data_IF_944613131689
#
_entry.id   IF_944613131689
#
_cell.length_a   1.000
_cell.length_b   1.000
_cell.length_c   1.000
_cell.angle_alpha   90.00
_cell.angle_beta   90.00
_cell.angle_gamma   90.00
#
_symmetry.space_group_name_H-M   'P 1'
#
loop_
_entity.id
_entity.type
_entity.pdbx_description
1 polymer ?
#
# COMPACT_ATOMS: atom_id res chain seq x y z
N UNK A 1 12.34 62.57 -39.11
CA UNK A 1 12.53 61.33 -39.06
C UNK A 1 13.15 60.90 -37.91
N UNK A 2 12.31 60.26 -37.30
CA UNK A 2 12.84 59.58 -35.60
C UNK A 2 13.42 58.26 -35.84
N UNK A 3 14.91 57.97 -35.09
CA UNK A 3 15.09 56.98 -35.19
C UNK A 3 15.10 56.23 -33.28
N UNK A 4 14.96 55.49 -33.41
CA UNK A 4 14.23 54.79 -31.69
C UNK A 4 14.81 54.76 -30.40
N UNK A 5 14.79 54.78 -29.69
CA UNK A 5 14.83 54.43 -28.04
C UNK A 5 15.29 53.06 -28.25
N UNK A 6 16.85 52.68 -27.38
CA UNK A 6 17.10 51.48 -27.07
C UNK A 6 15.99 51.15 -25.18
N UNK A 7 15.56 50.25 -25.24
CA UNK A 7 15.38 49.91 -23.99
C UNK A 7 15.38 48.54 -23.63
N UNK A 8 15.81 47.93 -22.51
CA UNK A 8 16.40 47.17 -21.89
C UNK A 8 15.66 45.65 -22.75
N UNK A 9 16.33 44.67 -22.89
CA UNK A 9 15.90 42.97 -22.57
C UNK A 9 15.84 42.62 -21.00
N UNK A 10 14.45 42.20 -20.76
CA UNK A 10 14.23 41.51 -19.87
C UNK A 10 13.78 40.30 -20.02
N UNK A 11 14.46 39.51 -19.57
CA UNK A 11 14.02 37.80 -19.48
C UNK A 11 13.04 37.44 -18.97
N UNK A 12 11.80 37.53 -19.76
CA UNK A 12 10.93 36.63 -18.77
C UNK A 12 11.17 35.57 -18.75
N UNK A 13 11.46 35.16 -17.87
CA UNK A 13 11.03 33.35 -17.33
C UNK A 13 10.21 32.76 -17.65
N UNK A 14 10.73 31.63 -18.34
CA UNK A 14 9.96 30.21 -19.28
C UNK A 14 9.70 29.28 -18.36
N UNK A 15 9.21 29.94 -16.94
CA UNK A 15 9.13 28.78 -15.80
C UNK A 15 7.69 29.09 -15.04
N UNK A 16 6.21 29.53 -15.52
CA UNK A 16 5.03 29.85 -15.39
C UNK A 16 4.11 29.14 -15.95
N UNK A 17 3.95 27.62 -16.13
CA UNK A 17 3.29 26.96 -16.55
C UNK A 17 3.09 25.38 -16.50
N UNK A 18 2.46 25.12 -15.31
CA UNK A 18 2.32 24.06 -14.37
C UNK A 18 1.94 23.72 -13.03
N UNK A 19 1.16 25.10 -12.74
CA UNK A 19 -0.09 25.14 -11.61
C UNK A 19 -1.56 25.58 -11.97
N UNK A 20 -2.12 24.24 -13.40
CA UNK A 20 -3.31 24.60 -13.43
C UNK A 20 -3.66 23.57 -12.02
N UNK A 21 -4.37 24.92 -11.37
CA UNK A 21 -5.00 24.11 -9.90
C UNK A 21 -6.02 22.81 -10.25
N UNK A 22 -5.58 21.94 -9.46
CA UNK A 22 -6.66 20.90 -10.06
C UNK A 22 -8.06 20.89 -9.47
N UNK A 23 -8.66 20.79 -10.51
CA UNK A 23 -10.33 21.50 -10.45
C UNK A 23 -11.51 20.73 -9.73
N UNK A 24 -11.59 21.00 -8.82
CA UNK A 24 -12.65 20.37 -7.43
C UNK A 24 -13.85 19.80 -8.64
N UNK A 25 -13.80 18.49 -8.06
CA UNK A 25 -14.93 17.97 -8.79
C UNK A 25 -16.40 17.97 -8.71
N UNK A 26 -17.70 18.36 -9.36
CA UNK A 26 -18.19 18.85 -9.21
C UNK A 26 -19.26 18.59 -7.89
N UNK A 27 -19.28 17.40 -7.73
CA UNK A 27 -20.27 16.82 -6.46
C UNK A 27 -19.51 16.99 -5.38
N UNK A 28 -18.12 17.24 -5.43
CA UNK A 28 -17.63 17.60 -4.01
C UNK A 28 -18.35 18.56 -3.18
N UNK A 29 -18.82 19.70 -3.76
CA UNK A 29 -19.77 21.13 -3.04
C UNK A 29 -21.63 20.84 -2.55
N UNK A 30 -21.40 19.21 -2.97
CA UNK A 30 -22.86 19.15 -2.36
C UNK A 30 -22.51 18.11 -1.21
N UNK A 31 -23.20 18.07 -0.32
CA UNK A 31 -23.57 17.10 0.78
C UNK A 31 -23.03 16.12 0.60
N UNK A 32 -22.96 15.04 1.70
CA UNK A 32 -22.45 13.72 1.12
C UNK A 32 -22.96 13.16 0.85
N UNK A 33 -24.23 13.29 1.57
CA UNK A 33 -25.64 12.31 1.07
C UNK A 33 -25.69 12.23 -0.56
N UNK A 34 -25.22 13.48 -1.08
CA UNK A 34 -25.90 13.14 -2.39
C UNK A 34 -24.49 13.10 -3.50
N UNK A 35 -23.57 12.66 -2.80
CA UNK A 35 -22.03 11.88 -3.41
C UNK A 35 -22.60 10.99 -4.37
N UNK A 36 -22.12 10.75 -5.61
CA UNK A 36 -22.13 9.80 -6.17
C UNK A 36 -21.56 8.44 -6.14
N UNK A 37 -21.98 7.29 -6.26
CA UNK A 37 -21.75 5.84 -5.95
C UNK A 37 -20.17 5.77 -6.78
N UNK A 38 -19.35 5.77 -5.57
CA UNK A 38 -18.34 5.39 -6.22
C UNK A 38 -17.67 4.04 -6.38
N UNK A 39 -18.06 3.59 -5.09
CA UNK A 39 -17.57 2.02 -4.85
C UNK A 39 -18.75 1.24 -4.85
N UNK A 40 -18.06 -0.07 -5.67
CA UNK A 40 -18.46 -0.93 -6.17
C UNK A 40 -18.29 -2.53 -5.76
N UNK A 41 -18.77 -3.00 -5.74
CA UNK A 41 -18.84 -5.00 -5.13
C UNK A 41 -18.65 -5.75 -6.19
N UNK A 42 -17.41 -6.75 -6.05
CA UNK A 42 -16.90 -7.49 -7.09
C UNK A 42 -17.82 -9.25 -7.37
N UNK A 43 -18.09 -9.43 -8.10
CA UNK A 43 -18.54 -10.80 -8.40
C UNK A 43 -17.45 -11.07 -9.36
N UNK A 44 -17.13 -12.86 -9.63
CA UNK A 44 -15.99 -13.24 -10.30
C UNK A 44 -16.53 -14.97 -10.89
N UNK A 45 -17.02 -15.19 -12.07
CA UNK A 45 -17.46 -16.69 -12.51
C UNK A 45 -16.00 -16.72 -13.31
N UNK A 46 -16.05 -18.26 -13.34
CA UNK A 46 -14.54 -18.81 -14.28
C UNK A 46 -15.88 -19.73 -15.47
N UNK A 47 -15.19 -20.01 -16.17
CA UNK A 47 -15.65 -20.78 -17.54
C UNK A 47 -15.66 -22.52 -17.00
N UNK A 48 -14.79 -22.62 -16.08
CA UNK A 48 -15.10 -23.59 -15.39
C UNK A 48 -16.39 -24.32 -14.57
N UNK A 49 -17.28 -23.39 -14.18
CA UNK A 49 -18.11 -23.11 -13.24
C UNK A 49 -18.61 -22.56 -12.03
N UNK A 50 -16.77 -22.59 -12.02
CA UNK A 50 -16.25 -22.12 -10.59
C UNK A 50 -17.03 -20.13 -10.61
N UNK A 51 -17.86 -20.27 -9.38
CA UNK A 51 -18.40 -18.84 -8.92
C UNK A 51 -17.03 -18.70 -7.75
N UNK A 52 -16.28 -18.27 -7.77
CA UNK A 52 -15.02 -17.79 -6.66
C UNK A 52 -15.12 -16.78 -5.76
N UNK A 53 -16.85 -16.51 -5.41
CA UNK A 53 -16.53 -15.96 -3.92
C UNK A 53 -16.42 -17.27 -2.88
N UNK A 54 -14.96 -17.11 -1.67
CA UNK A 54 -15.25 -17.92 -0.72
C UNK A 54 -16.31 -17.74 0.21
N UNK A 55 -17.03 -18.97 0.10
CA UNK A 55 -18.75 -18.88 0.66
C UNK A 55 -18.93 -18.14 1.98
N UNK A 56 -17.66 -18.06 3.29
CA UNK A 56 -17.49 -17.10 3.95
C UNK A 56 -17.77 -15.39 3.43
N UNK A 57 -17.73 -15.66 2.63
CA UNK A 57 -17.81 -13.83 1.57
C UNK A 57 -19.27 -13.98 0.84
N UNK A 58 -19.92 -12.42 1.13
CA UNK A 58 -20.92 -12.28 -0.02
C UNK A 58 -20.09 -12.07 -1.60
N UNK A 59 -19.10 -11.17 -1.65
CA UNK A 59 -18.38 -10.69 -2.60
C UNK A 59 -17.08 -10.93 -2.11
N UNK A 60 -16.26 -10.75 -3.52
CA UNK A 60 -14.82 -10.53 -3.34
C UNK A 60 -14.25 -9.54 -2.47
N UNK A 61 -14.67 -8.21 -3.01
CA UNK A 61 -13.97 -6.80 -2.14
C UNK A 61 -14.66 -5.62 -2.77
N UNK A 62 -14.00 -4.67 -2.48
CA UNK A 62 -14.90 -3.35 -2.97
C UNK A 62 -13.56 -3.34 -4.40
N UNK A 63 -14.19 -2.09 -5.16
CA UNK A 63 -13.65 -1.68 -6.69
C UNK A 63 -13.97 -0.75 -6.88
N UNK A 64 -13.86 0.22 -7.92
CA UNK A 64 -14.08 1.15 -8.64
C UNK A 64 -13.69 1.49 -9.93
N UNK A 65 -14.11 2.57 -10.95
CA UNK A 65 -13.88 3.04 -12.10
C UNK A 65 -12.87 4.30 -11.82
N UNK A 66 -12.14 4.25 -13.14
CA UNK A 66 -11.15 5.70 -13.12
C UNK A 66 -11.19 5.85 -14.81
N UNK A 67 -11.63 7.09 -15.06
CA UNK A 67 -11.16 7.88 -16.04
C UNK A 67 -9.79 8.62 -16.00
N UNK A 68 -9.35 7.95 -17.61
CA UNK A 68 -7.82 8.38 -17.89
C UNK A 68 -7.54 9.44 -18.85
N UNK A 69 -8.84 9.77 -19.28
CA UNK A 69 -8.92 11.12 -20.42
C UNK A 69 -9.29 10.36 -21.27
N UNK A 70 -8.93 9.07 -21.63
CA UNK A 70 -9.05 8.76 -22.70
C UNK A 70 -9.79 7.36 -22.76
N UNK A 71 -10.55 6.64 -21.99
CA UNK A 71 -10.92 5.42 -21.28
C UNK A 71 -11.13 5.43 -20.06
N UNK A 72 -12.55 4.27 -19.53
CA UNK A 72 -12.85 4.17 -18.50
C UNK A 72 -12.34 2.74 -17.92
N UNK A 73 -11.85 2.78 -16.86
CA UNK A 73 -10.87 1.39 -16.51
C UNK A 73 -11.58 0.94 -15.05
N UNK A 74 -11.69 -0.51 -14.73
CA UNK A 74 -12.24 -1.16 -13.61
C UNK A 74 -10.79 -1.62 -12.54
N UNK A 75 -11.00 -1.03 -11.63
CA UNK A 75 -9.64 -1.18 -10.62
C UNK A 75 -10.32 -1.76 -9.14
N UNK A 76 -9.49 -2.83 -8.40
CA UNK A 76 -9.83 -3.26 -7.09
C UNK A 76 -8.29 -3.91 -6.99
N UNK A 77 -8.42 -4.17 -5.62
CA UNK A 77 -6.72 -4.69 -4.94
C UNK A 77 -6.82 -6.02 -5.40
N UNK A 78 -5.57 -6.73 -5.34
CA UNK A 78 -4.61 -7.11 -6.48
C UNK A 78 -4.82 -8.68 -4.91
N UNK A 79 -4.91 -8.60 -3.64
CA UNK A 79 -5.03 -9.24 -2.89
C UNK A 79 -6.47 -9.87 -2.83
N UNK A 80 -7.48 -9.00 -3.73
CA UNK A 80 -8.69 -9.96 -3.95
C UNK A 80 -8.31 -11.12 -4.56
N UNK A 81 -7.40 -11.89 -5.26
CA UNK A 81 -7.22 -13.10 -5.92
C UNK A 81 -6.72 -14.46 -4.71
N UNK A 82 -6.69 -13.80 -3.56
CA UNK A 82 -6.52 -14.95 -2.53
C UNK A 82 -7.69 -15.28 -2.35
N UNK A 83 -9.09 -14.58 -2.58
CA UNK A 83 -10.42 -15.08 -2.20
C UNK A 83 -11.20 -15.24 -3.81
N UNK A 84 -10.55 -14.61 -5.16
CA UNK A 84 -11.81 -14.40 -5.73
C UNK A 84 -10.63 -15.35 -7.16
N UNK A 85 -9.90 -15.94 -6.56
CA UNK A 85 -9.25 -16.87 -7.94
C UNK A 85 -9.67 -18.47 -8.40
N UNK A 86 -9.32 -19.27 -9.27
CA UNK A 86 -9.68 -20.51 -9.38
C UNK A 86 -8.91 -21.44 -8.70
N UNK A 87 -9.44 -22.18 -8.12
CA UNK A 87 -7.92 -23.19 -7.28
C UNK A 87 -6.71 -23.53 -7.74
N UNK A 88 -6.97 -23.98 -9.18
CA UNK A 88 -5.25 -24.17 -10.08
C UNK A 88 -4.71 -22.64 -10.18
N UNK A 89 -5.07 -21.56 -9.86
CA UNK A 89 -4.34 -20.69 -10.16
C UNK A 89 -3.15 -20.32 -8.96
N UNK A 90 -2.37 -20.09 -9.51
CA UNK A 90 -0.70 -19.58 -8.18
C UNK A 90 -0.65 -18.35 -8.24
N UNK A 91 -0.62 -17.49 -9.67
CA UNK A 91 0.10 -16.33 -10.03
C UNK A 91 -0.95 -15.52 -10.52
N UNK A 92 -0.97 -14.31 -10.66
CA UNK A 92 -1.69 -12.95 -10.95
C UNK A 92 -2.01 -12.76 -13.06
N UNK A 93 -2.29 -14.12 -13.30
CA UNK A 93 -2.76 -14.32 -14.52
C UNK A 93 -4.05 -15.10 -14.38
N UNK A 94 -4.63 -14.39 -14.89
CA UNK A 94 -6.36 -14.76 -15.22
C UNK A 94 -6.68 -15.81 -16.14
N UNK A 95 -5.57 -15.91 -17.07
CA UNK A 95 -5.88 -16.52 -18.17
C UNK A 95 -6.90 -16.69 -18.79
N UNK A 96 -7.51 -16.79 -19.94
CA UNK A 96 -8.71 -16.96 -20.43
C UNK A 96 -9.35 -17.64 -20.07
N UNK A 97 -9.72 -18.10 -18.61
CA UNK A 97 -10.36 -18.89 -17.93
C UNK A 97 -11.81 -18.00 -16.97
N UNK A 98 -11.85 -16.34 -17.35
CA UNK A 98 -12.69 -15.94 -16.81
C UNK A 98 -13.73 -15.55 -17.88
N UNK A 99 -15.06 -15.89 -17.02
CA UNK A 99 -16.50 -16.26 -17.63
C UNK A 99 -16.81 -14.35 -17.83
N UNK A 100 -17.11 -14.06 -16.82
CA UNK A 100 -17.21 -12.55 -16.23
C UNK A 100 -16.76 -12.66 -14.72
N UNK A 101 -16.39 -11.04 -15.03
CA UNK A 101 -15.94 -10.34 -13.49
C UNK A 101 -17.08 -8.71 -13.46
N UNK A 102 -18.10 -8.84 -12.52
CA UNK A 102 -19.02 -7.78 -12.71
C UNK A 102 -18.40 -7.06 -11.54
N UNK A 103 -18.72 -5.24 -11.73
CA UNK A 103 -18.72 -5.38 -10.47
C UNK A 103 -19.87 -4.14 -10.57
N UNK A 104 -20.50 -3.59 -9.57
CA UNK A 104 -21.85 -3.07 -9.19
C UNK A 104 -22.17 -2.36 -8.34
N UNK A 105 -22.91 -1.38 -8.10
CA UNK A 105 -22.96 -0.54 -6.29
C UNK A 105 -24.06 -2.01 -5.64
N UNK A 106 -23.54 -2.26 -4.75
CA UNK A 106 -23.51 -2.99 -3.46
C UNK A 106 -25.50 -2.72 -3.12
N UNK A 107 -26.05 -4.11 -3.74
CA UNK A 107 -27.55 -3.97 -3.93
C UNK A 107 -28.05 -3.43 -4.57
N UNK A 108 -28.08 -3.00 -5.77
CA UNK A 108 -28.05 -2.06 -6.75
C UNK A 108 -27.38 -3.51 -8.44
N UNK A 109 -27.87 -3.74 -9.03
CA UNK A 109 -27.81 -4.48 -10.28
C UNK A 109 -28.29 -3.78 -11.64
N UNK A 110 -28.68 -2.37 -11.54
CA UNK A 110 -29.52 -1.86 -12.61
C UNK A 110 -28.05 -0.80 -13.22
N UNK A 111 -27.32 -0.78 -12.48
CA UNK A 111 -26.02 -0.11 -12.86
C UNK A 111 -24.57 -0.35 -12.63
N UNK A 112 -23.88 -1.55 -13.65
CA UNK A 112 -23.17 -2.27 -13.52
C UNK A 112 -21.48 -1.86 -14.77
N UNK A 113 -20.39 -2.71 -14.01
CA UNK A 113 -19.25 -3.00 -15.44
C UNK A 113 -19.05 -3.85 -15.44
N UNK A 114 -18.83 -4.45 -16.90
CA UNK A 114 -18.33 -5.65 -17.16
C UNK A 114 -16.98 -5.77 -17.50
N UNK A 115 -15.79 -6.05 -16.56
CA UNK A 115 -14.29 -6.40 -17.10
C UNK A 115 -14.34 -6.65 -17.96
N UNK A 116 -12.80 -6.59 -19.14
CA UNK A 116 -12.34 -7.27 -19.83
C UNK A 116 -11.17 -7.93 -19.84
N UNK A 117 -10.18 -7.25 -20.24
CA UNK A 117 -8.72 -8.19 -19.52
C UNK A 117 -8.18 -7.19 -18.56
N UNK A 118 -7.37 -7.63 -17.26
CA UNK A 118 -6.33 -7.35 -16.85
C UNK A 118 -5.07 -7.44 -17.54
N UNK A 119 -4.79 -5.48 -17.03
CA UNK A 119 -4.27 -4.70 -17.67
C UNK A 119 -2.31 -5.30 -17.13
N UNK A 120 -2.17 -5.32 -16.12
CA UNK A 120 -1.28 -5.73 -15.59
C UNK A 120 -0.75 -6.91 -14.89
N UNK A 121 -1.65 -8.47 -15.72
CA UNK A 121 -1.69 -9.74 -15.66
C UNK A 121 0.09 -9.85 -15.72
N UNK A 122 0.51 -10.87 -14.57
CA UNK A 122 1.93 -11.16 -14.63
C UNK A 122 1.75 -12.84 -14.19
N UNK A 123 2.46 -13.82 -15.44
CA UNK A 123 2.20 -15.33 -15.34
C UNK A 123 3.86 -15.62 -13.84
N UNK A 124 4.50 -14.27 -13.40
CA UNK A 124 5.37 -15.13 -12.64
C UNK A 124 5.46 -14.22 -11.18
N UNK A 125 4.10 -13.91 -11.31
CA UNK A 125 4.19 -13.04 -10.02
C UNK A 125 3.16 -14.18 -9.19
N UNK A 126 3.40 -14.50 -7.87
CA UNK A 126 3.13 -15.71 -7.31
C UNK A 126 2.08 -14.95 -6.57
N UNK A 127 1.08 -15.49 -6.09
CA UNK A 127 -0.39 -15.30 -5.52
C UNK A 127 0.29 -15.48 -3.65
N UNK A 128 0.34 -16.44 -3.66
CA UNK A 128 0.55 -16.93 -1.81
C UNK A 128 2.11 -17.27 -1.42
N UNK A 129 2.36 -17.29 -0.03
CA UNK A 129 3.77 -18.00 0.35
C UNK A 129 4.61 -16.61 0.49
N UNK A 130 5.73 -17.25 1.02
CA UNK A 130 6.58 -16.21 1.37
C UNK A 130 7.39 -15.53 0.23
N UNK A 131 7.58 -16.04 -1.02
CA UNK A 131 7.82 -14.76 -1.97
C UNK A 131 6.74 -14.01 -2.85
N UNK A 132 5.53 -14.29 -2.24
CA UNK A 132 4.67 -13.15 -2.69
C UNK A 132 4.51 -11.55 -2.82
N UNK A 133 4.31 -11.28 -3.71
CA UNK A 133 4.64 -9.90 -3.76
C UNK A 133 3.72 -8.78 -3.69
N UNK A 134 2.47 -9.57 -4.08
CA UNK A 134 1.04 -8.93 -3.97
C UNK A 134 1.10 -7.72 -3.67
N UNK A 135 0.81 -7.74 -2.52
CA UNK A 135 0.52 -6.74 -1.17
C UNK A 135 1.60 -5.23 -1.68
N UNK A 136 2.85 -5.26 -2.10
CA UNK A 136 4.11 -4.07 -2.11
C UNK A 136 3.21 -3.35 -3.31
N UNK A 137 2.08 -3.52 -4.14
CA UNK A 137 1.72 -2.80 -5.25
C UNK A 137 0.22 -2.86 -5.60
N UNK A 138 -0.68 -3.80 -4.29
CA UNK A 138 -2.14 -4.22 -4.46
C UNK A 138 -3.35 -3.67 -5.63
N UNK A 139 -2.53 -3.32 -6.71
CA UNK A 139 -3.62 -2.55 -7.60
C UNK A 139 -4.04 -3.89 -8.95
N UNK A 140 -4.82 -4.33 -8.94
CA UNK A 140 -5.63 -5.29 -10.07
C UNK A 140 -6.59 -3.78 -11.14
N UNK A 141 -6.02 -3.67 -12.27
CA UNK A 141 -6.16 -3.03 -13.37
C UNK A 141 -6.37 -3.77 -14.82
N UNK A 142 -8.15 -3.12 -15.18
CA UNK A 142 -8.69 -3.96 -16.17
C UNK A 142 -8.88 -3.08 -16.58
N UNK A 143 -8.78 -3.46 -18.16
CA UNK A 143 -10.15 -2.56 -19.21
C UNK A 143 -11.53 -2.95 -19.09
N UNK A 144 -12.26 -2.52 -19.62
CA UNK A 144 -13.94 -2.39 -19.52
C UNK A 144 -13.95 -2.72 -20.88
N UNK A 145 -15.52 -3.53 -20.70
CA UNK A 145 -16.18 -4.43 -22.09
C UNK A 145 -17.54 -2.93 -21.75
N UNK A 146 -18.12 -3.00 -21.09
CA UNK A 146 -19.39 -2.03 -20.87
C UNK A 146 -19.03 -1.24 -19.30
N UNK A 147 -19.94 -0.54 -19.48
CA UNK A 147 -20.26 0.36 -18.17
C UNK A 147 -21.08 0.87 -18.25
N UNK A 148 -22.25 1.27 -16.86
CA UNK A 148 -23.45 1.68 -16.72
C UNK A 148 -23.39 2.81 -16.84
N UNK A 149 -23.63 3.87 -17.76
CA UNK A 149 -23.49 5.48 -17.78
C UNK A 149 -23.80 6.47 -16.71
N UNK A 150 -24.75 6.15 -15.86
CA UNK A 150 -24.47 6.60 -14.56
C UNK A 150 -23.29 6.51 -13.27
N UNK A 151 -22.70 5.02 -13.43
CA UNK A 151 -21.36 4.96 -12.44
C UNK A 151 -20.60 5.86 -12.94
N UNK A 152 -19.76 6.83 -11.46
CA UNK A 152 -18.89 8.02 -11.64
C UNK A 152 -17.47 7.29 -11.55
N UNK A 153 -16.96 7.36 -12.97
CA UNK A 153 -15.54 7.39 -12.53
C UNK A 153 -14.87 8.39 -12.03
N UNK A 154 -13.24 7.96 -11.20
CA UNK A 154 -12.55 8.90 -10.50
C UNK A 154 -11.46 9.27 -11.51
N UNK A 155 -10.79 10.50 -11.65
CA UNK A 155 -9.67 10.64 -11.66
C UNK A 155 -8.44 10.90 -11.23
N UNK A 156 -7.48 10.00 -11.57
CA UNK A 156 -6.46 9.88 -11.01
C UNK A 156 -5.72 10.93 -10.54
N UNK A 157 -5.26 11.68 -9.28
CA UNK A 157 -4.18 12.27 -9.09
C UNK A 157 -2.84 11.87 -8.47
N UNK A 158 -1.61 12.26 -9.64
CA UNK A 158 -0.40 11.73 -9.62
C UNK A 158 0.19 12.74 -8.86
N UNK A 159 0.56 14.27 -8.55
CA UNK A 159 1.04 14.96 -7.69
C UNK A 159 0.77 13.79 -6.20
N UNK A 160 2.37 13.95 -5.54
CA UNK A 160 2.70 13.83 -4.38
C UNK A 160 1.61 13.88 -3.28
N UNK A 161 1.22 12.78 -2.34
CA UNK A 161 0.26 13.19 -1.41
C UNK A 161 0.96 13.40 -0.06
N UNK A 162 0.65 14.40 0.34
CA UNK A 162 0.85 14.93 1.77
C UNK A 162 0.55 15.06 3.06
N UNK A 163 0.75 15.53 4.20
CA UNK A 163 0.80 14.96 5.58
C UNK A 163 -0.16 16.32 5.35
N UNK A 164 -1.50 15.33 6.67
CA UNK A 164 -2.34 16.15 6.68
C UNK A 164 -4.05 16.57 5.74
N UNK A 165 -3.66 16.00 4.84
CA UNK A 165 -4.78 16.11 3.71
C UNK A 165 -5.83 15.11 4.23
N UNK A 166 -6.96 15.52 3.80
CA UNK A 166 -8.33 14.86 4.05
C UNK A 166 -8.56 14.14 3.19
N UNK A 167 -9.04 12.81 3.38
CA UNK A 167 -9.14 11.67 2.78
C UNK A 167 -10.60 11.31 2.90
N UNK A 168 -11.41 10.70 1.53
CA UNK A 168 -12.68 10.09 1.88
C UNK A 168 -11.99 8.37 1.14
N UNK A 169 -12.55 7.70 2.34
CA UNK A 169 -12.32 6.27 1.93
C UNK A 169 -13.60 5.41 1.57
N UNK A 170 -13.90 5.41 -0.05
CA UNK A 170 -15.76 4.89 -0.10
C UNK A 170 -15.60 2.75 -0.09
N UNK A 171 -16.15 2.54 0.99
CA UNK A 171 -15.74 1.19 0.79
C UNK A 171 -17.27 0.18 1.00
N UNK A 172 -17.21 -1.09 0.50
CA UNK A 172 -18.13 -1.68 1.27
C UNK A 172 -17.79 -2.54 1.41
N UNK A 173 -17.95 -2.93 3.16
CA UNK A 173 -18.12 -3.61 3.94
C UNK A 173 -19.18 -4.97 4.31
N UNK A 174 -18.50 -6.04 4.45
CA UNK A 174 -19.64 -7.08 4.84
C UNK A 174 -20.35 -6.54 5.40
N UNK A 175 -20.04 -6.22 6.83
CA UNK A 175 -21.00 -5.91 8.25
C UNK A 175 -22.42 -4.98 7.69
N UNK A 176 -21.92 -3.91 6.81
CA UNK A 176 -22.56 -2.84 6.26
C UNK A 176 -23.52 -2.98 5.62
N UNK A 177 -24.95 -2.79 5.38
CA UNK A 177 -26.36 -2.87 4.56
C UNK A 177 -25.48 -2.05 3.41
N UNK A 178 -25.01 -1.58 3.06
CA UNK A 178 -24.46 -0.75 2.07
C UNK A 178 -23.17 -0.15 1.89
N UNK A 179 -22.65 0.89 0.84
CA UNK A 179 -21.45 1.09 0.89
C UNK A 179 -21.55 2.63 1.50
N UNK A 180 -20.13 2.63 1.98
CA UNK A 180 -20.14 3.99 3.33
C UNK A 180 -19.01 4.52 3.13
N UNK A 181 -18.84 5.70 3.45
CA UNK A 181 -17.41 6.57 3.32
C UNK A 181 -16.82 6.91 4.46
N UNK A 182 -15.90 6.74 4.95
CA UNK A 182 -15.10 7.00 5.99
C UNK A 182 -14.20 8.33 5.74
N UNK A 183 -14.31 9.48 6.85
CA UNK A 183 -13.44 10.56 6.53
C UNK A 183 -12.01 10.01 7.41
N UNK A 184 -10.67 11.03 6.83
CA UNK A 184 -9.94 10.57 7.39
C UNK A 184 -8.65 12.07 6.93
N UNK A 185 -7.12 11.62 7.33
CA UNK A 185 -6.68 12.23 6.92
C UNK A 185 -5.14 11.42 6.93
N UNK A 186 -4.63 12.18 5.92
CA UNK A 186 -3.02 11.49 5.41
C UNK A 186 -2.55 11.61 7.16
N UNK A 187 -1.51 11.00 7.95
CA UNK A 187 -0.96 10.49 8.55
C UNK A 187 0.61 10.66 8.41
N UNK A 188 1.05 10.17 7.25
CA UNK A 188 2.05 10.00 6.79
C UNK A 188 2.16 9.55 4.85
N UNK A 189 3.24 9.72 4.53
CA UNK A 189 3.63 8.84 3.29
C UNK A 189 5.23 8.67 3.33
N UNK A 190 5.12 7.21 2.85
CA UNK A 190 6.67 6.52 2.82
C UNK A 190 6.42 5.24 1.44
N UNK A 191 7.34 5.72 0.44
CA UNK A 191 7.18 5.62 -1.13
C UNK A 191 6.00 5.36 -1.62
N UNK A 192 4.95 4.00 -1.53
CA UNK A 192 4.25 4.01 -2.19
C UNK A 192 2.82 4.07 -1.07
N UNK A 193 3.04 3.63 -0.19
CA UNK A 193 2.36 3.45 1.34
C UNK A 193 2.05 5.04 1.72
N UNK A 194 0.32 4.75 1.73
CA UNK A 194 -0.07 5.90 2.26
C UNK A 194 -0.55 5.55 3.93
N UNK A 195 -0.50 6.15 4.88
CA UNK A 195 -0.83 5.91 5.70
C UNK A 195 -2.40 6.69 6.52
N UNK A 196 -3.57 6.56 6.97
CA UNK A 196 -4.44 7.62 6.89
C UNK A 196 -5.14 7.42 8.30
N UNK A 197 -5.12 8.09 9.33
CA UNK A 197 -6.17 7.88 10.30
C UNK A 197 -7.72 8.41 9.84
N UNK A 198 -8.42 7.36 10.26
CA UNK A 198 -9.76 7.62 10.09
C UNK A 198 -10.74 7.44 11.07
N UNK A 199 -12.30 8.17 11.11
CA UNK A 199 -13.32 8.04 12.34
C UNK A 199 -13.55 6.89 12.61
N UNK A 200 -13.46 5.90 11.83
CA UNK A 200 -13.52 4.39 12.45
C UNK A 200 -12.36 3.72 12.68
N UNK A 201 -12.43 3.26 13.78
CA UNK A 201 -11.16 2.38 14.38
C UNK A 201 -11.48 0.68 13.99
N UNK A 202 -12.20 -0.26 13.42
CA UNK A 202 -12.44 -1.07 13.64
C UNK A 202 -11.94 -1.86 12.08
N UNK A 203 -11.78 -2.99 12.12
CA UNK A 203 -10.95 -3.55 10.87
C UNK A 203 -12.38 -3.96 10.07
N UNK A 204 -11.91 -3.37 8.85
CA UNK A 204 -13.45 -3.41 7.58
C UNK A 204 -13.77 -4.53 7.05
N UNK A 205 -13.60 -5.30 6.85
CA UNK A 205 -13.91 -6.66 6.14
C UNK A 205 -14.26 -6.37 5.09
N UNK A 206 -13.81 -6.37 3.42
CA UNK A 206 -15.06 -5.97 2.52
C UNK A 206 -14.36 -4.78 1.95
N UNK A 207 -13.86 -4.27 2.43
CA UNK A 207 -13.18 -2.73 2.04
C UNK A 207 -11.91 -3.06 1.08
N UNK A 208 -11.19 -4.11 1.12
CA UNK A 208 -9.97 -3.72 0.39
C UNK A 208 -10.68 -3.64 -0.92
N UNK A 209 -9.48 -2.52 -1.89
CA UNK A 209 -10.11 -2.16 -3.10
C UNK A 209 -10.46 -0.95 -3.25
N UNK A 210 -11.06 0.07 -1.70
CA UNK A 210 -11.65 0.57 -1.35
C UNK A 210 -10.96 2.39 -2.58
N UNK A 211 -11.19 3.03 -3.36
CA UNK A 211 -10.65 4.29 -3.64
C UNK A 211 -10.26 5.13 -2.08
N UNK A 212 -9.52 5.63 -2.43
CA UNK A 212 -8.83 6.80 -0.94
C UNK A 212 -8.79 8.22 -2.62
N UNK A 213 -9.87 9.20 -1.91
CA UNK A 213 -10.22 10.48 -2.43
C UNK A 213 -9.64 11.37 -1.69
N UNK A 214 -9.05 12.44 -2.47
CA UNK A 214 -8.90 13.95 -1.70
C UNK A 214 -10.01 14.66 -1.69
N UNK A 215 -10.08 15.90 -0.89
CA UNK A 215 -10.87 16.89 -0.99
C UNK A 215 -11.47 17.16 -2.28
N UNK A 216 -10.84 17.01 -3.38
CA UNK A 216 -11.38 17.74 -4.63
C UNK A 216 -11.73 16.79 -5.50
N UNK A 217 -12.21 15.33 -4.94
CA UNK A 217 -12.76 14.36 -5.47
C UNK A 217 -11.72 13.54 -5.92
N UNK A 218 -10.61 13.76 -6.13
CA UNK A 218 -9.68 12.94 -6.79
C UNK A 218 -9.03 11.77 -6.58
N UNK A 219 -8.58 10.51 -7.40
CA UNK A 219 -8.50 9.74 -6.83
C UNK A 219 -6.70 9.60 -6.37
N UNK A 220 -6.60 9.20 -4.95
CA UNK A 220 -4.71 9.84 -4.39
C UNK A 220 -4.49 7.77 -4.27
N UNK A 221 -5.03 6.94 -4.04
CA UNK A 221 -4.91 5.32 -3.53
C UNK A 221 -5.75 4.87 -3.68
N UNK A 222 -5.30 3.51 -2.93
CA UNK A 222 -6.22 2.06 -2.95
C UNK A 222 -6.28 1.81 -1.60
N UNK A 223 -7.36 1.55 -1.39
CA UNK A 223 -7.11 0.89 0.36
C UNK A 223 -6.57 -0.62 0.28
N UNK A 224 -5.25 -1.10 0.80
CA UNK A 224 -4.94 -2.12 0.96
C UNK A 224 -5.08 -3.22 2.24
N UNK A 225 -5.30 -2.27 3.70
CA UNK A 225 -5.95 -2.82 4.40
C UNK A 225 -5.99 -2.34 6.03
N UNK A 226 -5.64 -2.65 7.46
CA UNK A 226 -5.37 -2.10 8.04
C UNK A 226 -3.90 -2.26 8.50
N UNK A 227 -3.44 -0.89 9.47
CA UNK A 227 -2.23 -1.01 10.10
C UNK A 227 -2.04 -0.14 11.21
N UNK A 228 -0.97 0.85 11.54
CA UNK A 228 -1.19 1.56 13.29
C UNK A 228 -0.43 2.17 12.56
N UNK A 229 -0.33 3.57 13.52
CA UNK A 229 0.47 4.78 13.66
C UNK A 229 1.86 4.18 13.95
N UNK A 230 2.94 4.41 13.41
CA UNK A 230 4.23 4.25 13.91
C UNK A 230 4.58 5.52 14.92
N UNK A 231 4.04 6.43 15.23
CA UNK A 231 4.52 7.10 16.17
C UNK A 231 3.33 7.20 17.36
N UNK A 232 2.07 6.97 17.31
CA UNK A 232 1.54 6.56 18.45
C UNK A 232 0.89 5.52 18.76
N UNK A 233 1.04 3.79 17.95
CA UNK A 233 0.69 3.28 17.75
C UNK A 233 -1.08 2.87 17.73
N UNK A 234 -1.72 3.97 17.47
CA UNK A 234 -3.23 4.08 17.54
C UNK A 234 -3.54 3.08 15.76
N UNK A 235 -4.92 2.63 15.67
CA UNK A 235 -5.42 2.06 14.79
C UNK A 235 -5.18 2.97 13.45
N UNK A 236 -4.39 2.84 12.37
CA UNK A 236 -4.69 3.37 11.11
C UNK A 236 -5.65 2.46 9.58
N UNK A 237 -5.57 3.41 8.51
CA UNK A 237 -5.32 2.59 7.01
C UNK A 237 -4.29 2.17 6.67
N UNK A 238 -4.14 1.78 6.09
CA UNK A 238 -2.82 1.97 4.90
C UNK A 238 -3.42 1.73 3.07
N UNK A 239 -3.42 2.57 2.17
CA UNK A 239 -3.02 2.64 1.57
C UNK A 239 -1.71 2.28 0.21
N UNK A 240 -2.24 2.27 -0.90
CA UNK A 240 -0.96 2.50 -1.72
C UNK A 240 -1.57 3.75 -2.94
N UNK A 241 -0.63 4.86 -2.96
CA UNK A 241 -0.77 5.60 -3.96
C UNK A 241 -0.98 5.06 -5.66
N UNK A 242 -1.88 6.35 -6.23
CA UNK A 242 -1.65 5.82 -7.62
C UNK A 242 -0.23 5.77 -8.76
N UNK A 243 0.83 5.97 -7.77
CA UNK A 243 2.45 5.75 -8.49
C UNK A 243 2.51 4.90 -9.27
N UNK A 244 2.43 3.55 -8.53
CA UNK A 244 2.17 2.18 -9.37
C UNK A 244 0.84 2.24 -10.46
N UNK A 245 -0.14 2.70 -10.13
CA UNK A 245 -1.20 2.77 -11.39
C UNK A 245 -0.61 3.60 -12.47
N UNK A 246 -0.15 4.66 -11.81
CA UNK A 246 0.83 5.89 -13.11
C UNK A 246 1.61 4.51 -14.38
N UNK A 247 2.39 3.93 -14.05
CA UNK A 247 3.25 2.55 -14.22
C UNK A 247 2.27 1.61 -14.82
N UNK A 248 0.97 1.61 -14.51
CA UNK A 248 0.36 0.11 -15.17
C UNK A 248 0.06 0.84 -16.57
N UNK A 249 -0.46 2.42 -16.82
CA UNK A 249 -1.21 3.42 -17.29
C UNK A 249 0.29 3.17 -18.64
N UNK A 250 1.36 3.72 -18.24
CA UNK A 250 2.19 3.90 -19.08
C UNK A 250 3.24 2.36 -20.03
N UNK A 251 2.40 0.73 -19.54
CA UNK A 251 2.78 0.39 -19.56
C UNK A 251 4.72 0.37 -19.40
N UNK A 252 5.08 0.42 -18.39
CA UNK A 252 6.25 0.35 -17.86
C UNK A 252 6.72 -1.25 -18.01
N UNK A 253 7.93 -1.39 -18.29
CA UNK A 253 8.75 -2.87 -18.01
C UNK A 253 8.38 -3.06 -16.58
N UNK A 254 8.48 -4.74 -16.03
CA UNK A 254 9.05 -4.82 -14.87
C UNK A 254 8.18 -4.70 -13.73
N UNK A 255 6.46 -4.36 -14.11
CA UNK A 255 5.46 -3.83 -12.61
C UNK A 255 5.66 -4.53 -12.18
N UNK A 256 5.51 -6.04 -12.06
CA UNK A 256 5.29 -6.99 -10.71
C UNK A 256 6.53 -7.47 -10.61
N UNK A 257 7.93 -7.10 -10.60
CA UNK A 257 9.50 -7.58 -10.32
C UNK A 257 9.09 -7.15 -8.51
N UNK A 258 9.34 -8.62 -7.76
CA UNK A 258 9.25 -8.37 -6.58
C UNK A 258 10.14 -7.74 -5.84
N UNK A 259 9.77 -6.74 -4.72
CA UNK A 259 11.70 -5.42 -4.21
C UNK A 259 12.03 -6.63 -3.55
N UNK A 260 13.55 -5.49 -3.77
CA UNK A 260 14.61 -6.27 -3.42
C UNK A 260 14.82 -6.18 -2.14
N UNK A 261 14.80 -7.61 -0.67
CA UNK A 261 14.84 -7.07 0.54
C UNK A 261 16.17 -6.34 0.91
N UNK A 262 15.82 -5.77 1.48
CA UNK A 262 16.98 -4.35 1.81
C UNK A 262 18.59 -5.37 2.16
N UNK A 263 18.40 -6.17 3.37
CA UNK A 263 19.47 -7.18 3.86
C UNK A 263 20.00 -7.29 2.42
N UNK A 264 19.60 -7.85 1.35
CA UNK A 264 20.52 -8.36 0.12
C UNK A 264 21.29 -7.09 -0.17
N UNK A 265 21.07 -5.83 -0.09
CA UNK A 265 21.70 -4.92 -0.70
C UNK A 265 22.77 -4.21 0.40
N UNK A 266 22.05 -4.51 1.63
CA UNK A 266 23.39 -4.10 2.97
C UNK A 266 24.05 -4.48 3.45
N UNK A 267 23.73 -6.15 3.57
CA UNK A 267 25.01 -7.24 3.59
C UNK A 267 26.18 -7.34 2.74
N UNK A 268 26.65 -6.91 1.61
CA UNK A 268 28.27 -6.49 0.91
C UNK A 268 28.42 -5.18 1.27
N UNK A 269 27.70 -4.21 1.79
CA UNK A 269 27.91 -2.81 2.22
C UNK A 269 28.99 -3.01 3.88
N UNK A 270 27.76 -4.10 4.13
CA UNK A 270 28.87 -4.51 5.69
C UNK A 270 30.52 -5.39 6.31
N UNK A 271 30.17 -6.03 4.81
CA UNK A 271 31.53 -6.50 4.30
C UNK A 271 32.80 -5.69 4.29
N UNK A 272 32.26 -4.18 3.59
CA UNK A 272 32.99 -3.46 3.30
C UNK A 272 33.34 -1.89 4.58
N UNK A 273 32.30 -1.90 4.49
CA UNK A 273 32.11 -0.41 5.35
C UNK A 273 31.97 -0.83 6.80
N UNK A 274 31.96 0.16 8.19
CA UNK A 274 31.58 0.18 9.29
C UNK A 274 29.76 -0.09 9.40
N UNK A 275 29.35 -0.59 10.24
CA UNK A 275 27.84 -0.40 10.83
C UNK A 275 27.51 0.71 10.74
N UNK A 276 28.04 1.93 11.20
CA UNK A 276 27.32 3.25 11.00
C UNK A 276 27.39 3.79 9.53
N UNK A 277 27.87 3.45 8.79
CA UNK A 277 28.34 3.94 7.27
C UNK A 277 27.16 2.84 6.58
N UNK A 278 26.99 1.75 6.68
CA UNK A 278 25.59 1.14 6.47
C UNK A 278 24.39 1.73 6.85
N UNK A 279 24.05 1.66 8.06
CA UNK A 279 23.07 2.51 8.79
C UNK A 279 22.86 3.94 8.02
N UNK A 280 23.70 4.53 7.75
CA UNK A 280 23.56 5.97 7.31
C UNK A 280 23.06 5.48 5.51
N UNK A 281 23.64 4.37 5.10
CA UNK A 281 23.63 4.31 3.22
C UNK A 281 21.80 3.86 3.47
N UNK A 282 21.35 3.02 4.41
CA UNK A 282 20.09 2.68 4.89
C UNK A 282 19.10 4.17 4.76
N UNK A 283 19.35 4.88 5.92
CA UNK A 283 18.74 5.87 5.44
C UNK A 283 18.99 6.80 4.46
N UNK A 284 19.92 6.86 3.72
CA UNK A 284 19.57 7.73 2.44
C UNK A 284 19.03 6.73 1.54
N UNK A 285 18.69 5.60 1.00
CA UNK A 285 17.71 4.67 0.14
C UNK A 285 15.94 4.68 0.90
N UNK A 286 16.40 5.15 2.35
CA UNK A 286 14.93 4.93 2.99
C UNK A 286 14.32 6.46 2.90
N UNK A 287 14.88 7.55 2.84
CA UNK A 287 14.35 9.40 2.54
C UNK A 287 14.30 8.98 0.95
N UNK A 288 14.82 8.11 0.29
CA UNK A 288 14.46 8.17 -1.57
C UNK A 288 13.22 7.80 -1.66
N UNK A 289 12.41 8.64 -1.99
CA UNK A 289 10.95 7.85 -2.61
C UNK A 289 10.80 6.94 -3.77
N UNK A 290 12.11 7.63 -4.98
CA UNK A 290 12.28 6.11 -6.06
C UNK A 290 12.37 4.90 -5.33
N UNK A 291 13.47 4.50 -4.31
CA UNK A 291 14.18 3.50 -3.55
C UNK A 291 13.19 2.22 -3.52
N UNK A 292 11.83 3.10 -2.38
CA UNK A 292 11.03 2.45 -2.22
C UNK A 292 9.87 1.80 -3.78
N UNK A 293 10.50 1.63 -4.65
CA UNK A 293 10.14 1.37 -5.67
C UNK A 293 11.14 -0.37 -5.89
N UNK A 294 12.04 -0.26 -5.33
CA UNK A 294 13.25 -0.82 -5.90
C UNK A 294 13.40 -2.21 -4.43
N UNK A 295 13.44 -1.67 -3.34
CA UNK A 295 13.66 -1.99 -1.65
C UNK A 295 12.26 -2.47 -1.59
N UNK A 296 12.47 -3.46 -0.57
CA UNK A 296 11.91 -3.91 0.78
C UNK A 296 12.35 -3.53 1.84
N UNK A 297 11.90 -2.59 2.23
CA UNK A 297 12.61 -1.86 3.54
C UNK A 297 11.72 -2.31 5.19
N UNK A 298 10.80 -3.54 4.94
CA UNK A 298 10.59 -4.02 6.18
C UNK A 298 11.28 -4.44 7.34
N UNK A 299 10.38 -4.37 8.50
CA UNK A 299 11.46 -4.70 9.74
C UNK A 299 11.75 -6.13 9.72
N UNK A 300 10.93 -7.43 8.56
CA UNK A 300 11.39 -8.38 8.54
C UNK A 300 13.01 -8.56 8.39
N UNK A 301 12.99 -7.21 6.60
CA UNK A 301 14.53 -7.66 6.03
C UNK A 301 15.41 -7.07 7.13
N UNK A 302 15.41 -6.42 7.78
CA UNK A 302 16.56 -5.75 8.74
C UNK A 302 16.61 -7.23 9.86
N UNK A 303 15.40 -7.65 10.44
CA UNK A 303 15.43 -8.22 11.35
C UNK A 303 16.27 -9.21 11.06
N UNK A 304 15.86 -9.97 9.15
CA UNK A 304 17.05 -10.82 8.89
C UNK A 304 18.30 -11.08 8.99
N UNK A 305 18.66 -9.60 8.70
CA UNK A 305 20.09 -9.05 8.88
C UNK A 305 20.99 -9.00 9.95
N UNK A 306 19.83 -8.69 11.15
CA UNK A 306 20.23 -9.13 12.50
C UNK A 306 20.59 -10.20 12.78
N UNK A 307 19.60 -11.29 12.30
CA UNK A 307 19.72 -12.83 12.93
C UNK A 307 21.30 -13.66 12.09
N UNK A 308 21.12 -12.91 10.80
CA UNK A 308 22.57 -13.50 9.81
C UNK A 308 23.93 -13.14 10.78
N UNK A 309 23.96 -11.62 11.32
CA UNK A 309 25.19 -11.37 12.43
C UNK A 309 25.11 -11.89 13.61
N UNK A 310 23.72 -12.39 14.11
CA UNK A 310 23.38 -12.91 15.50
C UNK A 310 24.89 -14.22 15.21
N UNK A 311 24.28 -15.20 13.95
CA UNK A 311 24.69 -16.49 14.14
C UNK A 311 26.53 -16.55 13.28
N UNK A 312 26.74 -15.50 12.91
CA UNK A 312 27.95 -14.81 12.87
C UNK A 312 28.69 -14.24 14.08
N UNK A 313 28.44 -14.10 15.36
CA UNK A 313 28.79 -13.83 16.20
C UNK A 313 29.23 -12.59 16.28
N UNK A 314 28.68 -12.10 15.68
CA UNK A 314 29.05 -10.65 15.06
C UNK A 314 27.57 -9.41 16.12
N UNK A 315 27.22 -9.35 17.39
CA UNK A 315 26.68 -9.08 17.79
C UNK A 315 26.38 -8.06 18.67
N UNK A 316 27.26 -7.04 18.54
CA UNK A 316 27.09 -5.71 18.57
C UNK A 316 26.44 -4.82 17.45
N UNK A 317 27.22 -5.42 16.06
CA UNK A 317 26.33 -4.94 14.90
C UNK A 317 24.91 -5.41 14.41
N UNK A 318 24.85 -6.45 15.29
CA UNK A 318 23.20 -7.41 15.31
C UNK A 318 22.28 -6.50 15.89
N UNK A 319 22.66 -6.04 17.20
CA UNK A 319 21.87 -5.33 18.08
C UNK A 319 21.84 -3.77 17.37
N UNK A 320 22.61 -3.36 16.88
CA UNK A 320 22.63 -1.84 15.86
C UNK A 320 21.57 -1.93 14.78
N UNK A 321 21.56 -3.04 13.94
CA UNK A 321 20.89 -3.44 13.35
C UNK A 321 19.42 -3.00 13.40
N UNK A 322 19.30 -3.89 14.39
CA UNK A 322 17.61 -4.41 15.57
C UNK A 322 17.63 -2.44 15.97
N UNK A 323 18.22 -1.96 16.22
CA UNK A 323 17.88 -0.76 16.96
C UNK A 323 17.45 0.21 15.30
N UNK A 324 18.16 -0.01 14.44
CA UNK A 324 17.86 0.91 12.91
C UNK A 324 16.28 0.38 12.66
N UNK A 325 16.34 -1.38 12.92
CA UNK A 325 14.54 -1.49 12.63
C UNK A 325 13.58 -0.97 13.61
N UNK A 326 13.92 -1.16 14.83
CA UNK A 326 12.99 0.02 15.30
C UNK A 326 13.06 1.19 15.76
N UNK A 327 13.88 2.53 15.38
CA UNK A 327 14.11 3.18 14.53
C UNK A 327 13.07 3.91 13.28
N UNK A 328 13.08 3.29 12.90
CA UNK A 328 11.68 2.70 11.81
C UNK A 328 10.02 2.04 11.88
N UNK A 329 10.63 0.75 12.90
CA UNK A 329 9.26 0.24 13.13
C UNK A 329 9.06 0.07 14.33
N UNK A 330 9.09 1.28 15.35
CA UNK A 330 9.11 1.46 16.63
C UNK A 330 8.21 0.26 17.51
N UNK A 331 7.22 -0.40 16.75
CA UNK A 331 5.78 -1.33 17.27
C UNK A 331 5.95 -2.42 16.80
N UNK A 332 7.20 -2.97 15.81
CA UNK A 332 7.71 -4.03 16.36
C UNK A 332 7.86 -4.91 17.00
N UNK A 333 7.11 -5.73 18.08
CA UNK A 333 6.98 -6.67 19.02
C UNK A 333 7.93 -7.45 19.01
N UNK A 334 8.08 -8.36 16.98
CA UNK A 334 9.31 -9.00 17.15
C UNK A 334 10.96 -8.79 17.31
N UNK A 335 11.10 -7.80 16.72
CA UNK A 335 12.50 -7.00 16.61
C UNK A 335 12.81 -7.07 17.71
N UNK A 336 11.74 -6.11 19.13
CA UNK A 336 12.34 -5.87 20.25
C UNK A 336 12.59 -7.32 20.99
N UNK A 337 11.80 -8.18 20.59
CA UNK A 337 12.44 -9.57 20.88
C UNK A 337 13.60 -10.45 20.57
N UNK A 338 13.41 -10.02 19.15
CA UNK A 338 15.11 -10.33 18.96
C UNK A 338 16.19 -9.43 19.42
N UNK A 339 15.97 -7.82 19.42
CA UNK A 339 16.90 -7.00 20.07
C UNK A 339 17.26 -7.75 21.99
N UNK A 340 16.12 -8.07 22.21
CA UNK A 340 16.64 -8.93 23.34
C UNK A 340 16.78 -10.15 23.86
N UNK A 341 16.90 -10.89 22.87
CA UNK A 341 17.63 -12.05 22.52
C UNK A 341 19.33 -11.64 22.11
N UNK A 342 19.80 -10.80 21.19
CA UNK A 342 20.89 -10.76 21.02
C UNK A 342 21.44 -9.71 22.14
N UNK A 343 20.48 -9.04 23.15
CA UNK A 343 21.05 -8.38 24.78
C UNK A 343 21.62 -9.12 25.18
N UNK A 344 20.85 -10.49 25.34
CA UNK A 344 21.34 -11.29 26.39
C UNK A 344 22.28 -12.41 26.15
N UNK A 345 22.53 -12.47 24.66
CA UNK A 345 23.63 -13.16 24.03
C UNK A 345 24.93 -12.48 24.18
N UNK A 346 24.84 -11.19 24.44
CA UNK A 346 25.72 -10.06 24.66
C UNK A 346 26.24 -10.04 26.25
N UNK A 347 25.84 -11.14 27.00
CA UNK A 347 25.64 -10.68 28.25
C UNK A 347 25.24 -9.28 29.44
N UNK A 348 24.50 -8.39 28.52
CA UNK A 348 23.61 -7.21 28.54
C UNK A 348 22.04 -7.10 29.39
N UNK A 349 22.51 -8.41 30.33
CA UNK A 349 20.66 -8.70 30.78
C UNK A 349 19.74 -7.34 31.10
N UNK A 350 20.40 -6.20 31.48
CA UNK A 350 19.35 -5.10 32.10
C UNK A 350 18.81 -4.71 30.51
N UNK A 351 19.38 -4.81 29.67
CA UNK A 351 19.29 -4.18 28.35
C UNK A 351 17.93 -5.42 27.54
N UNK A 352 18.86 -6.59 27.95
CA UNK A 352 17.89 -7.61 27.29
C UNK A 352 16.40 -7.90 28.02
N UNK A 353 16.52 -7.68 29.72
CA UNK A 353 15.29 -7.40 30.33
C UNK A 353 14.26 -6.26 29.50
N UNK A 354 14.71 -5.25 29.37
CA UNK A 354 13.72 -3.86 28.55
C UNK A 354 13.31 -4.50 27.43
N UNK A 355 13.92 -5.10 26.53
CA UNK A 355 13.63 -5.36 25.31
C UNK A 355 12.56 -6.16 25.54
N UNK A 356 12.69 -7.31 26.29
CA UNK A 356 11.78 -8.14 26.41
C UNK A 356 10.31 -7.53 26.76
N UNK A 357 10.21 -6.54 27.93
CA UNK A 357 9.04 -5.96 28.40
C UNK A 357 8.82 -4.85 27.30
N UNK A 358 9.17 -4.40 26.39
CA UNK A 358 8.75 -3.48 25.52
C UNK A 358 7.78 -4.68 24.44
N UNK A 359 8.49 -5.78 23.87
CA UNK A 359 7.84 -6.64 23.30
C UNK A 359 6.98 -7.24 24.07
N UNK A 360 6.16 -7.78 25.37
CA UNK A 360 5.03 -7.84 25.65
C UNK A 360 4.67 -6.80 26.04
N UNK A 361 4.76 -5.78 26.08
CA UNK A 361 3.69 -4.27 25.94
C UNK A 361 3.02 -4.28 24.68
N UNK A 362 3.48 -4.46 23.90
CA UNK A 362 3.10 -4.55 22.49
C UNK A 362 2.74 -5.47 22.17
N UNK A 363 3.20 -7.10 22.35
CA UNK A 363 2.31 -8.09 22.10
C UNK A 363 2.39 -9.15 23.44
N UNK A 364 1.37 -8.69 24.81
CA UNK A 364 1.21 -9.45 25.82
C UNK A 364 1.32 -11.25 25.80
N UNK A 365 0.84 -11.84 24.80
CA UNK A 365 1.05 -13.06 24.47
C UNK A 365 2.40 -13.86 23.74
N UNK A 366 3.98 -12.80 23.40
CA UNK A 366 4.63 -13.33 22.93
C UNK A 366 5.81 -13.97 23.84
N UNK A 367 4.95 -15.75 24.01
CA UNK A 367 5.66 -16.68 24.62
C UNK A 367 7.28 -16.43 24.94
N UNK A 368 8.33 -16.26 23.82
CA UNK A 368 9.57 -16.13 23.88
C UNK A 368 9.98 -14.96 24.95
N UNK A 369 9.94 -13.98 24.77
CA UNK A 369 9.81 -12.93 25.75
C UNK A 369 9.17 -13.33 27.06
N UNK A 370 8.14 -13.52 27.53
CA UNK A 370 7.79 -14.22 28.88
C UNK A 370 8.54 -14.97 29.13
N UNK A 371 9.32 -16.45 28.49
CA UNK A 371 9.83 -17.19 29.09
C UNK A 371 11.65 -17.06 29.38
N UNK A 372 12.18 -15.51 28.85
CA UNK A 372 13.61 -15.02 28.70
C UNK A 372 13.35 -13.67 29.90
N UNK A 373 12.20 -13.51 30.09
CA UNK A 373 12.49 -12.78 31.26
C UNK A 373 12.30 -13.52 32.99
N UNK A 374 11.61 -14.45 32.76
CA UNK A 374 11.70 -15.37 33.83
C UNK A 374 12.98 -15.89 34.06
N UNK A 375 14.04 -16.01 32.85
CA UNK A 375 15.27 -16.40 33.35
C UNK A 375 16.34 -15.41 33.48
N UNK A 376 15.92 -14.22 33.22
CA UNK A 376 17.03 -13.12 33.62
C UNK A 376 16.50 -12.45 35.27
#
# INVERSE_FOLDING_TARGET
MNIPRYLLLFTLCSMCNYLLAQSKAPWMNRPQNQWPSVALINEVWYKNGEQYVHPSFQYAATGFLIDTGKDTLAVTAKHVLWIAKMKNMHTVALKDNLQKWLMHPKNNLADSVVIASLLNTDTTEILEGKHSSITQRDWLVFSTKYVSPNLQPLKPRYSPVIKGETTYIFACPYKEKGCVIYEGRVIETTGNRILISTDTTQQVGGASGSPIVDKNGQLIGILGGSSTNRLTGQPAFYGLSTRYLQKVLKKAPNLNQPLLPIDEHLRPLLAKESIEATVNHFYRLYRNDQAHFSYDFSSEQLNKLGNELVNSQQLNEAVRIYQLSLEVFPWSFTTYNLLGMAYEKSGKKAQARQAFEQSLQLNPTNKTAQEALQKL
#
